data_IF_501526323448
#
_entry.id   IF_501526323448
#
_cell.length_a   1.000
_cell.length_b   1.000
_cell.length_c   1.000
_cell.angle_alpha   90.00
_cell.angle_beta   90.00
_cell.angle_gamma   90.00
#
_symmetry.space_group_name_H-M   'P 1'
#
loop_
_entity.id
_entity.type
_entity.pdbx_description
1 polymer ?
#
# COMPACT_ATOMS: atom_id res chain seq x y z
N UNK A 1 5.02 9.13 14.22
CA UNK A 1 5.71 9.82 13.11
C UNK A 1 4.79 9.46 11.87
N UNK A 2 4.33 10.10 11.03
CA UNK A 2 3.49 10.21 10.28
C UNK A 2 4.45 8.63 8.78
N UNK A 3 3.73 7.92 8.54
CA UNK A 3 4.16 6.99 7.18
C UNK A 3 4.84 8.13 6.07
N UNK A 4 6.32 7.48 5.93
CA UNK A 4 6.53 8.15 4.79
C UNK A 4 6.36 7.33 3.29
N UNK A 5 5.87 7.88 2.69
CA UNK A 5 4.92 7.36 1.18
C UNK A 5 5.87 7.61 0.59
N UNK A 6 6.54 6.18 -0.01
CA UNK A 6 6.98 5.69 -0.94
C UNK A 6 6.95 6.14 -2.82
N UNK A 7 8.13 5.80 -3.53
CA UNK A 7 8.18 6.03 -4.95
C UNK A 7 7.49 5.40 -5.62
N UNK A 8 7.67 3.93 -4.99
CA UNK A 8 6.93 2.93 -5.49
C UNK A 8 4.91 3.17 -5.48
N UNK A 9 4.57 3.36 -4.34
CA UNK A 9 3.55 3.74 -4.24
C UNK A 9 2.33 4.86 -4.82
N UNK A 10 3.69 5.85 -4.94
CA UNK A 10 3.10 7.59 -5.97
C UNK A 10 3.24 6.89 -7.03
N UNK A 11 3.79 6.08 -7.76
CA UNK A 11 3.62 5.72 -8.72
C UNK A 11 2.41 4.75 -9.24
N UNK A 12 2.44 3.62 -8.11
CA UNK A 12 1.18 2.89 -8.24
C UNK A 12 -0.10 4.05 -8.25
N UNK A 13 -0.61 4.70 -7.23
CA UNK A 13 -1.42 5.94 -7.33
C UNK A 13 -1.76 6.42 -8.58
N UNK A 14 -0.64 7.21 -8.87
CA UNK A 14 -0.41 7.81 -10.53
C UNK A 14 -1.40 6.74 -11.38
N UNK A 15 -0.54 5.84 -11.89
CA UNK A 15 -1.50 4.66 -12.71
C UNK A 15 -3.06 4.52 -12.44
N UNK A 16 -3.46 4.62 -10.88
CA UNK A 16 -4.92 4.10 -10.21
C UNK A 16 -5.86 5.28 -10.44
N UNK A 17 -5.14 6.22 -10.82
CA UNK A 17 -6.03 7.89 -10.83
C UNK A 17 -6.20 8.44 -9.48
N UNK A 18 -5.39 8.06 -8.27
CA UNK A 18 -5.46 8.11 -7.28
C UNK A 18 -4.68 9.16 -6.13
N UNK A 19 -5.19 10.06 -5.17
CA UNK A 19 -4.41 10.95 -4.84
C UNK A 19 -3.67 9.87 -3.27
N UNK A 20 -2.60 10.08 -2.61
CA UNK A 20 -2.12 9.34 -1.51
C UNK A 20 -1.91 10.19 -0.30
N UNK A 21 -1.31 10.39 0.77
CA UNK A 21 -1.52 10.89 2.00
C UNK A 21 -1.01 10.10 3.08
N UNK A 22 -0.44 10.51 4.03
CA UNK A 22 -0.04 9.58 4.97
C UNK A 22 -1.60 10.00 5.81
N UNK A 23 -1.30 8.74 6.47
CA UNK A 23 -2.81 8.52 7.30
C UNK A 23 -2.67 9.32 8.45
N UNK A 24 -3.92 9.83 8.81
CA UNK A 24 -4.21 10.30 9.72
C UNK A 24 -5.34 9.21 10.66
N UNK A 25 -5.28 8.47 10.20
CA UNK A 25 -6.01 6.72 10.78
C UNK A 25 -5.02 6.79 12.09
N UNK A 26 -5.23 6.41 13.02
CA UNK A 26 -4.42 5.57 14.05
C UNK A 26 -3.87 4.15 13.53
N UNK A 27 -2.51 3.72 12.98
CA UNK A 27 -2.50 2.47 13.04
C UNK A 27 -2.37 2.04 11.45
N UNK A 28 -2.74 3.23 11.01
CA UNK A 28 -2.61 3.12 9.34
C UNK A 28 -1.50 3.88 8.44
N UNK A 29 -1.22 3.22 7.54
CA UNK A 29 -0.06 3.79 7.08
C UNK A 29 -0.33 5.04 5.60
N UNK A 30 -1.16 4.90 5.18
CA UNK A 30 -1.65 6.27 4.17
C UNK A 30 -3.69 5.91 4.13
N UNK A 31 -3.75 7.54 3.74
CA UNK A 31 -5.20 7.42 3.43
C UNK A 31 -5.69 7.73 1.98
N UNK A 32 -6.18 7.56 0.89
CA UNK A 32 -6.26 7.36 -0.52
C UNK A 32 -7.41 8.33 -1.06
N UNK A 33 -7.25 9.21 -2.00
CA UNK A 33 -8.18 9.51 -2.31
C UNK A 33 -8.53 9.97 -3.95
N UNK A 34 -9.59 9.92 -4.34
CA UNK A 34 -10.45 10.56 -5.17
C UNK A 34 -11.06 11.40 -5.60
N UNK A 35 -10.94 12.20 -6.46
CA UNK A 35 -11.66 13.55 -6.16
C UNK A 35 -12.05 14.33 -5.78
N UNK A 36 -10.70 14.39 -4.82
CA UNK A 36 -10.65 14.98 -3.26
C UNK A 36 -11.40 14.18 -2.21
N UNK A 37 -11.90 13.14 -2.37
CA UNK A 37 -12.70 12.52 -1.51
C UNK A 37 -12.01 11.20 -0.68
N UNK A 38 -11.88 11.27 0.14
CA UNK A 38 -11.07 9.81 0.85
C UNK A 38 -11.88 8.27 0.87
N UNK A 39 -11.31 7.23 -0.04
CA UNK A 39 -12.06 6.42 -0.49
C UNK A 39 -11.45 5.28 0.68
N UNK A 40 -10.62 5.13 1.13
CA UNK A 40 -9.68 4.35 1.98
C UNK A 40 -8.60 4.68 3.09
N UNK A 41 -8.10 3.84 3.79
CA UNK A 41 -6.95 4.12 4.56
C UNK A 41 -6.67 2.20 4.87
N UNK A 42 -4.85 2.45 4.26
CA UNK A 42 -4.61 1.00 4.37
C UNK A 42 -3.08 1.06 4.40
N UNK A 43 -3.01 -0.12 4.69
CA UNK A 43 -1.58 -0.70 5.43
C UNK A 43 -1.89 -0.53 6.93
N UNK A 44 -0.56 -1.12 7.63
CA UNK A 44 -0.58 -1.25 9.04
C UNK A 44 0.77 -1.41 9.45
N UNK A 45 0.92 0.29 10.40
CA UNK A 45 1.80 0.32 10.88
C UNK A 45 2.31 -0.41 11.77
N UNK A 46 3.94 -0.69 11.48
CA UNK A 46 4.96 -1.80 12.34
C UNK A 46 4.98 -2.76 11.52
N UNK A 47 4.30 -2.77 10.13
CA UNK A 47 4.39 -4.27 9.28
C UNK A 47 5.16 -3.32 7.76
N UNK A 48 6.19 -4.01 7.23
CA UNK A 48 6.82 -3.47 6.07
C UNK A 48 5.69 -3.77 5.00
N UNK A 49 5.97 -3.04 3.83
CA UNK A 49 5.15 -3.06 2.54
C UNK A 49 6.93 -3.73 1.84
N UNK A 50 6.57 -3.67 0.65
CA UNK A 50 7.26 -3.94 -0.94
C UNK A 50 8.41 -3.17 -0.86
N UNK A 51 8.01 -1.94 -1.24
CA UNK A 51 9.05 -0.58 -1.17
C UNK A 51 10.07 -0.81 0.29
N UNK A 52 9.48 -0.83 1.20
CA UNK A 52 10.39 -0.94 2.69
C UNK A 52 10.96 -1.74 2.32
N UNK A 53 10.79 -3.38 2.36
CA UNK A 53 11.49 -4.10 2.29
C UNK A 53 12.60 -4.11 0.98
N UNK A 54 12.45 -3.42 0.02
CA UNK A 54 13.70 -3.10 -0.90
C UNK A 54 14.40 -2.83 -0.59
N UNK A 55 14.34 -1.43 0.07
CA UNK A 55 14.83 -0.63 0.16
C UNK A 55 15.94 -1.58 1.64
N UNK A 56 15.39 -2.16 2.66
CA UNK A 56 15.82 -2.69 3.62
C UNK A 56 16.79 -4.15 3.42
N UNK A 57 16.18 -4.93 2.38
CA UNK A 57 16.48 -5.95 2.41
C UNK A 57 17.10 -6.81 1.19
N UNK A 58 16.59 -5.84 -0.40
CA UNK A 58 16.97 -5.65 -1.85
C UNK A 58 15.20 -6.73 -2.49
N UNK A 59 15.68 -6.14 -3.47
CA UNK A 59 14.99 -6.64 -4.91
C UNK A 59 14.59 -8.09 -4.63
N UNK A 60 15.17 -9.10 -4.60
CA UNK A 60 14.89 -10.50 -4.13
C UNK A 60 13.64 -10.88 -3.03
N UNK A 61 14.38 -10.40 -1.62
CA UNK A 61 13.95 -10.35 -0.34
C UNK A 61 12.70 -9.99 -0.40
N UNK A 62 12.55 -8.80 -1.34
CA UNK A 62 11.09 -8.02 -1.36
C UNK A 62 10.07 -8.45 -2.11
N UNK A 63 10.72 -9.19 -3.26
CA UNK A 63 9.81 -10.32 -4.66
C UNK A 63 9.37 -11.30 -3.56
N UNK A 64 9.78 -12.10 -3.09
CA UNK A 64 9.43 -13.18 -1.93
C UNK A 64 8.69 -13.06 -1.18
N UNK A 65 8.34 -11.70 -0.37
CA UNK A 65 7.60 -11.24 0.51
C UNK A 65 6.06 -10.70 -0.28
N UNK A 66 6.43 -10.37 -1.66
CA UNK A 66 5.26 -9.88 -2.42
C UNK A 66 4.47 -10.74 -2.55
N UNK A 67 5.37 -12.23 -2.81
CA UNK A 67 4.29 -13.52 -3.25
C UNK A 67 3.44 -13.92 -2.22
N UNK A 68 4.58 -14.15 -0.98
CA UNK A 68 3.75 -14.56 0.07
C UNK A 68 2.74 -13.79 0.80
N UNK A 69 2.54 -12.24 0.47
CA UNK A 69 1.67 -11.14 0.50
C UNK A 69 0.26 -11.38 -0.14
N UNK A 70 0.58 -11.70 -1.63
CA UNK A 70 -0.49 -11.74 -2.76
C UNK A 70 -1.06 -13.16 -2.38
N UNK A 71 -0.21 -14.60 -2.01
CA UNK A 71 -1.03 -15.11 -1.59
C UNK A 71 -2.14 -15.50 -0.06
N UNK A 72 -1.73 -14.83 0.45
CA UNK A 72 -2.29 -14.79 1.65
C UNK A 72 -3.39 -14.06 1.44
N UNK A 73 -3.56 -12.73 1.08
CA UNK A 73 -4.79 -11.78 1.00
C UNK A 73 -5.20 -11.82 -0.53
N UNK A 74 -5.47 -13.11 -1.11
CA UNK A 74 -5.88 -13.46 -2.94
C UNK A 74 -7.19 -13.44 -2.87
N UNK A 75 -8.01 -13.38 -1.59
CA UNK A 75 -9.63 -13.24 -2.08
C UNK A 75 -9.76 -11.77 -2.04
N UNK A 76 -8.64 -11.03 -1.11
CA UNK A 76 -9.26 -9.26 -0.44
C UNK A 76 -8.67 -9.07 -1.72
N UNK A 77 -7.78 -8.67 -1.90
CA UNK A 77 -7.14 -8.39 -2.82
C UNK A 77 -7.70 -7.87 -4.35
N UNK A 78 -8.47 -9.10 -4.41
CA UNK A 78 -9.41 -8.52 -6.00
C UNK A 78 -10.66 -8.14 -5.88
N UNK A 79 -11.31 -7.88 -4.84
CA UNK A 79 -12.47 -6.83 -4.40
C UNK A 79 -12.24 -5.45 -4.92
N UNK A 80 -12.25 -5.13 -6.05
CA UNK A 80 -12.12 -3.73 -6.55
C UNK A 80 -12.77 -2.65 -5.58
N UNK A 81 -12.01 -1.37 -5.45
CA UNK A 81 -12.18 -0.43 -4.73
C UNK A 81 -12.19 -0.41 -2.94
N UNK A 82 -11.77 -1.73 -2.36
CA UNK A 82 -12.00 -1.85 -1.02
C UNK A 82 -10.43 -1.90 -0.93
N UNK A 83 -10.42 -1.78 0.95
CA UNK A 83 -8.93 -1.32 1.48
C UNK A 83 -7.26 -2.22 0.80
N UNK A 84 -8.38 -3.61 1.03
CA UNK A 84 -7.24 -4.99 0.30
C UNK A 84 -7.04 -4.81 -0.91
N UNK A 85 -7.69 -4.46 -1.88
CA UNK A 85 -7.74 -3.69 -2.95
C UNK A 85 -6.27 -2.70 -3.01
N UNK A 86 -6.45 -1.74 -2.72
CA UNK A 86 -5.44 -0.67 -2.49
C UNK A 86 -4.23 -0.79 -2.08
N UNK A 87 -4.43 -1.73 -0.86
CA UNK A 87 -3.34 -1.95 0.32
C UNK A 87 -2.28 -2.99 -0.99
N UNK A 88 -2.92 -3.94 -1.59
CA UNK A 88 -2.48 -4.58 -2.74
C UNK A 88 -1.78 -3.50 -3.81
N UNK A 89 -2.57 -3.12 -4.57
CA UNK A 89 -2.01 -2.04 -6.01
C UNK A 89 -0.83 -0.75 -5.01
N UNK A 90 -1.24 -0.62 -4.12
CA UNK A 90 -0.08 0.50 -3.53
C UNK A 90 1.08 0.11 -2.78
N UNK A 91 0.76 -0.68 -2.06
CA UNK A 91 1.91 -1.54 -1.07
C UNK A 91 3.06 -2.59 -1.46
N UNK A 92 2.02 -3.31 -2.36
CA UNK A 92 2.74 -4.58 -2.80
C UNK A 92 2.74 -4.45 -4.61
#
# INVERSE_FOLDING_TARGET
>A
MPYKIKSHTRTQARKLGVSVKPSKVKGKKIDVFRNGKKIASVGAIGYNDYPTYKEKKGKKYADERRRLYKKRHSKNRKVRGSAGYYADKLLW
#
